data_IF_608971893428
#
_entry.id   IF_608971893428
#
_cell.length_a   1.000
_cell.length_b   1.000
_cell.length_c   1.000
_cell.angle_alpha   90.00
_cell.angle_beta   90.00
_cell.angle_gamma   90.00
#
_symmetry.space_group_name_H-M   'P 1'
#
loop_
_entity.id
_entity.type
_entity.pdbx_description
1 polymer ?
#
# COMPACT_ATOMS: atom_id res chain seq x y z
N UNK A 1 1.58 -8.11 -36.16
CA UNK A 1 1.44 -8.55 -34.59
C UNK A 1 1.61 -7.05 -34.05
N UNK A 2 2.58 -6.17 -34.20
CA UNK A 2 2.24 -4.60 -33.42
C UNK A 2 1.48 -3.93 -34.26
N UNK A 3 0.84 -3.42 -35.21
CA UNK A 3 0.03 -2.95 -35.62
C UNK A 3 -1.89 -3.15 -34.81
N UNK A 4 -1.81 -4.41 -34.90
CA UNK A 4 -2.66 -5.12 -33.97
C UNK A 4 -2.91 -5.13 -32.81
N UNK A 5 -1.54 -4.81 -32.34
CA UNK A 5 -1.53 -4.57 -30.30
C UNK A 5 -2.14 -3.10 -30.18
N UNK A 6 -1.51 -2.00 -30.78
CA UNK A 6 -1.61 -0.64 -31.03
C UNK A 6 -3.13 -0.26 -30.94
N UNK A 7 -3.79 -0.67 -32.22
CA UNK A 7 -5.08 -0.62 -32.30
C UNK A 7 -6.14 -1.39 -31.09
N UNK A 8 -5.67 -2.48 -31.05
CA UNK A 8 -6.50 -3.49 -28.97
C UNK A 8 -6.53 -2.44 -28.06
N UNK A 9 -4.79 -1.73 -28.15
CA UNK A 9 -4.40 -0.71 -27.56
C UNK A 9 -5.44 0.49 -27.30
N UNK A 10 -5.49 1.07 -28.39
CA UNK A 10 -6.64 2.53 -28.67
C UNK A 10 -8.23 2.04 -28.61
N UNK A 11 -8.64 0.81 -28.04
CA UNK A 11 -10.10 0.82 -28.47
C UNK A 11 -9.96 -0.33 -27.13
N UNK A 12 -9.05 -0.57 -26.31
CA UNK A 12 -9.26 -1.38 -25.06
C UNK A 12 -10.51 -1.12 -24.24
N UNK A 13 -10.76 0.28 -24.05
CA UNK A 13 -12.39 0.44 -23.55
C UNK A 13 -13.25 -0.17 -23.62
N UNK A 14 -13.31 -0.67 -25.45
CA UNK A 14 -14.60 -1.37 -25.77
C UNK A 14 -14.66 -2.54 -25.36
N UNK A 15 -13.49 -3.74 -25.87
CA UNK A 15 -12.92 -4.68 -25.24
C UNK A 15 -13.29 -5.13 -23.69
N UNK A 16 -12.86 -4.41 -22.88
CA UNK A 16 -13.34 -4.27 -21.46
C UNK A 16 -14.78 -4.22 -21.33
N UNK A 17 -15.35 -3.35 -21.73
CA UNK A 17 -16.75 -3.41 -21.89
C UNK A 17 -17.46 -4.54 -22.58
N UNK A 18 -16.70 -5.29 -23.71
CA UNK A 18 -17.46 -6.46 -24.25
C UNK A 18 -17.02 -7.83 -23.08
N UNK A 19 -15.99 -7.73 -22.93
CA UNK A 19 -15.37 -8.66 -21.76
C UNK A 19 -16.84 -8.38 -20.24
N UNK A 20 -16.74 -7.64 -19.84
CA UNK A 20 -17.71 -6.85 -18.65
C UNK A 20 -19.55 -7.60 -18.74
N UNK A 21 -19.65 -6.97 -20.01
CA UNK A 21 -21.01 -7.80 -20.39
C UNK A 21 -21.23 -9.12 -21.07
N UNK A 22 -20.21 -10.00 -21.22
CA UNK A 22 -20.11 -10.78 -21.52
C UNK A 22 -20.15 -11.88 -20.22
N UNK A 23 -19.13 -11.60 -19.00
CA UNK A 23 -18.77 -12.30 -17.77
C UNK A 23 -20.49 -12.25 -17.37
N UNK A 24 -21.01 -11.09 -17.10
CA UNK A 24 -22.42 -10.29 -16.43
C UNK A 24 -23.51 -11.47 -17.11
N UNK A 25 -23.73 -11.68 -18.24
CA UNK A 25 -24.22 -12.48 -19.50
C UNK A 25 -24.53 -14.07 -18.85
N UNK A 26 -23.27 -14.44 -18.72
CA UNK A 26 -22.56 -15.54 -18.02
C UNK A 26 -22.65 -15.77 -16.63
N UNK A 27 -23.35 -14.89 -16.10
CA UNK A 27 -23.83 -14.98 -14.36
C UNK A 27 -21.99 -15.15 -13.93
N UNK A 28 -21.39 -14.71 -14.20
CA UNK A 28 -19.89 -14.97 -14.30
C UNK A 28 -19.14 -14.05 -12.74
N UNK A 29 -20.10 -13.13 -12.09
CA UNK A 29 -19.63 -11.88 -11.63
C UNK A 29 -20.36 -12.23 -10.22
N UNK A 30 -19.55 -12.39 -9.49
CA UNK A 30 -20.03 -12.38 -7.92
C UNK A 30 -20.11 -10.98 -7.41
N UNK A 31 -20.74 -10.61 -6.33
CA UNK A 31 -21.09 -9.68 -5.99
C UNK A 31 -19.66 -9.50 -4.73
N UNK A 32 -19.23 -9.81 -4.27
CA UNK A 32 -18.25 -9.87 -3.49
C UNK A 32 -16.64 -9.71 -4.20
N UNK A 33 -15.96 -8.49 -4.21
CA UNK A 33 -14.48 -8.16 -5.51
C UNK A 33 -13.79 -7.97 -4.23
N UNK A 34 -12.30 -8.51 -4.68
CA UNK A 34 -10.63 -8.41 -4.28
C UNK A 34 -10.24 -7.00 -5.53
N UNK A 35 -9.86 -6.07 -4.77
CA UNK A 35 -9.84 -5.30 -4.99
C UNK A 35 -7.70 -4.73 -5.25
N UNK A 36 -6.92 -4.84 -6.09
CA UNK A 36 -5.66 -4.97 -5.61
C UNK A 36 -5.26 -4.15 -6.95
N UNK A 37 -4.14 -3.19 -6.90
CA UNK A 37 -3.31 -1.91 -7.64
C UNK A 37 -2.14 -3.15 -7.63
N UNK A 38 -1.57 -2.49 -9.08
CA UNK A 38 -0.26 -3.00 -8.91
C UNK A 38 0.29 -2.27 -10.41
N UNK A 39 1.54 -2.60 -10.44
CA UNK A 39 2.34 -1.43 -11.34
C UNK A 39 3.53 -2.40 -12.36
N UNK A 40 3.87 -1.56 -13.39
CA UNK A 40 4.85 -2.76 -13.78
C UNK A 40 5.47 -1.50 -15.04
N UNK A 41 6.99 -1.75 -14.51
CA UNK A 41 7.99 -0.81 -15.15
C UNK A 41 8.49 -1.19 -16.86
N UNK A 42 8.88 -0.65 -18.08
CA UNK A 42 9.25 -0.62 -19.42
C UNK A 42 10.15 0.35 -19.58
N UNK A 43 10.98 0.06 -20.56
CA UNK A 43 11.66 0.94 -21.26
C UNK A 43 11.72 1.38 -22.28
N UNK A 44 10.49 1.65 -23.11
CA UNK A 44 10.43 2.36 -24.14
C UNK A 44 10.00 3.52 -23.62
N UNK A 45 10.48 4.30 -24.49
CA UNK A 45 9.93 6.18 -23.93
C UNK A 45 8.90 6.87 -24.80
N UNK A 46 8.13 5.98 -25.67
CA UNK A 46 7.19 6.48 -26.72
C UNK A 46 6.00 6.04 -25.87
N UNK A 47 5.23 5.43 -24.69
CA UNK A 47 3.88 5.00 -24.15
C UNK A 47 3.66 5.94 -23.53
N UNK A 48 2.36 6.66 -23.60
CA UNK A 48 1.62 8.10 -23.03
C UNK A 48 0.94 7.85 -21.63
N UNK A 49 1.36 6.44 -21.20
CA UNK A 49 0.88 6.01 -19.74
C UNK A 49 2.33 5.93 -19.06
N UNK A 50 3.21 6.11 -19.77
CA UNK A 50 4.77 6.11 -19.23
C UNK A 50 5.35 7.27 -18.05
N UNK A 51 5.28 7.62 -17.14
CA UNK A 51 5.03 8.54 -15.67
C UNK A 51 6.39 7.65 -14.91
N UNK A 52 7.21 8.23 -14.45
CA UNK A 52 7.80 8.09 -13.18
C UNK A 52 7.15 8.32 -11.98
N UNK A 53 6.91 7.20 -11.63
CA UNK A 53 6.69 6.80 -10.28
C UNK A 53 6.88 5.57 -9.30
N UNK A 54 6.36 5.05 -8.06
CA UNK A 54 6.53 4.15 -7.58
C UNK A 54 6.51 2.70 -8.54
N UNK A 55 7.91 2.56 -8.03
CA UNK A 55 8.09 1.00 -8.90
C UNK A 55 8.00 0.02 -8.04
N UNK A 56 6.79 -0.93 -7.90
CA UNK A 56 6.53 -2.32 -7.27
C UNK A 56 7.47 -3.03 -7.69
N UNK A 57 8.33 -2.83 -8.78
CA UNK A 57 9.72 -4.12 -8.82
C UNK A 57 10.86 -4.00 -8.45
N UNK A 58 10.84 -2.81 -7.51
CA UNK A 58 12.20 -2.05 -7.27
C UNK A 58 13.42 -1.35 -8.13
N UNK A 59 12.46 -0.84 -9.30
CA UNK A 59 13.19 -0.55 -10.54
C UNK A 59 12.85 1.05 -10.73
N UNK A 60 14.02 1.79 -9.57
CA UNK A 60 13.93 3.39 -9.82
C UNK A 60 14.54 3.95 -11.15
N UNK A 61 13.95 4.76 -11.64
CA UNK A 61 14.15 5.52 -12.51
C UNK A 61 13.70 5.23 -13.97
N UNK A 62 12.93 4.15 -13.84
CA UNK A 62 12.26 3.60 -14.96
C UNK A 62 10.76 4.15 -15.07
N UNK A 63 10.29 4.32 -16.41
CA UNK A 63 8.98 4.54 -16.89
C UNK A 63 7.46 3.57 -16.31
N UNK A 64 6.82 3.65 -15.96
CA UNK A 64 5.68 3.18 -15.31
C UNK A 64 4.54 2.77 -15.75
N UNK A 65 3.72 1.90 -15.85
CA UNK A 65 2.15 1.90 -15.77
C UNK A 65 1.56 1.56 -14.45
N UNK A 66 1.04 1.92 -14.36
CA UNK A 66 -0.33 1.29 -13.03
C UNK A 66 -1.70 0.63 -13.38
N UNK A 67 -1.80 -0.51 -13.31
CA UNK A 67 -2.88 -1.32 -13.48
C UNK A 67 -3.77 -1.44 -11.73
N UNK A 68 -5.22 -1.41 -12.09
CA UNK A 68 -5.70 -1.99 -10.99
C UNK A 68 -7.14 -3.30 -11.77
N UNK A 69 -6.82 -3.74 -10.82
CA UNK A 69 -7.45 -5.46 -11.35
C UNK A 69 -8.78 -5.84 -9.79
N UNK A 70 -10.06 -6.53 -10.04
CA UNK A 70 -10.84 -6.43 -9.82
C UNK A 70 -10.93 -7.82 -9.98
N UNK A 71 -11.35 -9.27 -8.79
CA UNK A 71 -11.71 -10.37 -8.73
C UNK A 71 -12.97 -10.38 -7.98
N UNK A 72 -13.60 -11.69 -8.67
CA UNK A 72 -14.63 -12.19 -7.86
C UNK A 72 -14.03 -13.11 -6.51
N UNK A 73 -14.62 -13.32 -5.68
CA UNK A 73 -14.74 -14.58 -4.46
C UNK A 73 -14.12 -15.70 -5.57
N UNK A 74 -15.68 -16.25 -6.81
CA UNK A 74 -14.63 -16.87 -7.60
C UNK A 74 -13.72 -17.02 -8.45
N UNK A 75 -12.78 -16.08 -7.99
CA UNK A 75 -11.30 -15.67 -8.90
C UNK A 75 -11.48 -15.55 -10.21
N UNK A 76 -12.49 -14.85 -10.72
CA UNK A 76 -12.95 -14.25 -12.15
C UNK A 76 -12.67 -12.85 -12.03
N UNK A 77 -11.62 -12.45 -13.09
CA UNK A 77 -11.18 -11.27 -13.12
C UNK A 77 -12.69 -10.39 -13.81
N UNK A 78 -13.00 -9.07 -13.09
CA UNK A 78 -14.65 -8.70 -13.19
C UNK A 78 -14.42 -7.11 -13.70
N UNK A 79 -13.03 -6.55 -13.35
CA UNK A 79 -13.03 -5.24 -13.79
C UNK A 79 -10.81 -5.16 -13.55
N UNK A 80 -10.69 -4.23 -15.44
CA UNK A 80 -9.13 -3.65 -15.04
C UNK A 80 -9.38 -2.47 -15.41
N UNK A 81 -8.37 -1.53 -14.94
CA UNK A 81 -7.85 0.00 -15.44
C UNK A 81 -6.90 -0.48 -15.27
N UNK A 82 -6.29 1.05 -15.96
CA UNK A 82 -4.87 1.23 -16.51
C UNK A 82 -4.40 2.37 -16.50
N UNK A 83 -3.71 3.13 -16.10
CA UNK A 83 -3.58 4.71 -15.92
C UNK A 83 -2.01 4.89 -15.78
N UNK A 84 -1.80 5.95 -15.78
CA UNK A 84 -0.40 6.87 -15.93
C UNK A 84 0.62 6.05 -14.33
N UNK A 85 1.83 5.56 -14.34
CA UNK A 85 2.60 5.20 -13.45
C UNK A 85 2.61 5.92 -12.32
N UNK A 86 2.43 7.65 -12.35
CA UNK A 86 2.28 8.16 -11.09
C UNK A 86 1.28 8.24 -10.43
N UNK A 87 0.23 7.59 -10.99
CA UNK A 87 -1.37 7.82 -10.42
C UNK A 87 -1.23 6.92 -9.01
N UNK A 88 -1.73 7.60 -7.67
CA UNK A 88 -1.61 7.35 -6.61
C UNK A 88 -3.02 6.04 -6.38
N UNK A 89 -2.70 5.13 -5.85
CA UNK A 89 -4.21 4.23 -5.56
C UNK A 89 -5.03 4.95 -4.87
N UNK A 90 -5.27 5.71 -4.65
CA UNK A 90 -6.11 6.17 -3.72
C UNK A 90 -7.35 7.34 -4.61
N UNK A 91 -6.35 7.59 -6.02
CA UNK A 91 -6.68 8.22 -7.12
C UNK A 91 -7.14 6.78 -7.90
N UNK A 92 -6.85 6.04 -7.87
CA UNK A 92 -6.65 4.87 -8.82
C UNK A 92 -8.42 4.08 -8.95
N UNK A 93 -8.32 4.27 -7.58
CA UNK A 93 -9.73 3.19 -6.72
C UNK A 93 -11.19 4.20 -7.24
N UNK A 94 -11.08 5.04 -7.41
CA UNK A 94 -11.68 6.11 -8.06
C UNK A 94 -12.65 5.83 -9.56
N UNK A 95 -11.35 5.51 -10.30
CA UNK A 95 -12.11 5.16 -11.43
C UNK A 95 -12.16 3.41 -11.69
N UNK A 96 -11.86 2.53 -10.71
CA UNK A 96 -12.61 1.36 -10.43
C UNK A 96 -14.16 1.20 -10.11
N UNK A 97 -13.59 2.32 -9.13
CA UNK A 97 -15.62 2.21 -8.32
C UNK A 97 -16.19 2.68 -9.49
N UNK A 98 -15.85 3.61 -10.58
CA UNK A 98 -16.63 4.35 -11.93
C UNK A 98 -16.93 2.72 -12.36
N UNK A 99 -15.70 1.86 -12.70
CA UNK A 99 -16.32 0.62 -13.58
C UNK A 99 -17.58 -0.37 -12.51
N UNK A 100 -17.40 -0.09 -11.66
CA UNK A 100 -18.41 -1.23 -10.41
C UNK A 100 -19.81 -1.08 -10.95
N UNK A 101 -20.11 0.08 -11.05
CA UNK A 101 -21.36 0.63 -10.60
C UNK A 101 -22.03 0.14 -11.63
N UNK A 102 -21.01 -0.25 -13.57
CA UNK A 102 -22.14 -0.42 -14.35
C UNK A 102 -22.24 -2.10 -14.46
N UNK A 103 -21.20 -2.88 -13.64
CA UNK A 103 -21.32 -4.57 -13.39
C UNK A 103 -21.51 -4.77 -12.68
N UNK A 104 -21.85 -4.34 -11.16
CA UNK A 104 -21.99 -5.03 -9.88
C UNK A 104 -23.22 -4.48 -9.33
N UNK A 105 -24.20 -5.45 -8.91
CA UNK A 105 -25.48 -5.31 -8.40
C UNK A 105 -25.24 -4.37 -6.84
N UNK A 106 -26.40 -3.60 -6.99
CA UNK A 106 -26.80 -3.08 -5.51
C UNK A 106 -26.45 -4.17 -4.15
N UNK A 107 -25.77 -3.58 -3.17
CA UNK A 107 -25.54 -4.31 -2.03
C UNK A 107 -24.02 -5.41 -1.81
N UNK A 108 -23.13 -5.03 -3.40
CA UNK A 108 -22.00 -5.78 -3.10
C UNK A 108 -20.99 -5.32 -2.46
N UNK A 109 -19.67 -6.26 -2.16
CA UNK A 109 -18.91 -5.99 -0.79
C UNK A 109 -17.78 -5.78 -1.88
N UNK A 110 -16.82 -4.73 -1.50
CA UNK A 110 -15.55 -4.14 -2.12
C UNK A 110 -14.51 -4.38 -0.98
N UNK A 111 -13.32 -5.63 -1.46
CA UNK A 111 -12.63 -5.65 -0.06
C UNK A 111 -10.98 -5.24 -0.84
N UNK A 112 -10.37 -4.23 0.07
CA UNK A 112 -9.46 -3.65 -0.80
C UNK A 112 -8.20 -3.42 0.52
N UNK A 113 -7.03 -2.98 -0.09
CA UNK A 113 -5.74 -3.00 0.75
C UNK A 113 -6.07 -1.16 1.47
N UNK A 114 -5.24 -0.92 2.65
CA UNK A 114 -4.83 0.05 2.99
C UNK A 114 -4.65 1.59 2.19
N UNK A 115 -4.04 1.13 0.54
CA UNK A 115 -4.03 2.07 -0.20
C UNK A 115 -5.27 2.79 -0.86
N UNK A 116 -6.51 2.17 -1.20
CA UNK A 116 -7.47 2.84 -1.23
C UNK A 116 -8.22 2.91 -0.39
N UNK A 117 -8.01 3.11 0.71
CA UNK A 117 -9.32 3.56 1.95
C UNK A 117 -8.60 5.24 2.48
N UNK A 118 -9.43 5.60 2.03
CA UNK A 118 -9.86 7.35 2.37
C UNK A 118 -11.39 7.51 2.40
N UNK A 119 -11.65 8.36 2.98
CA UNK A 119 -13.07 8.52 3.38
C UNK A 119 -13.85 9.11 1.99
N UNK A 120 -13.13 9.82 0.83
CA UNK A 120 -13.66 9.94 -0.40
C UNK A 120 -14.18 9.04 -1.15
N UNK A 121 -13.57 7.80 -1.16
CA UNK A 121 -13.61 6.50 -1.62
C UNK A 121 -14.71 5.82 -0.82
N UNK A 122 -14.43 5.65 0.18
CA UNK A 122 -15.65 5.28 1.40
C UNK A 122 -16.72 5.58 0.66
N UNK A 123 -16.92 7.05 1.03
CA UNK A 123 -18.32 8.04 0.45
C UNK A 123 -18.65 7.38 -0.86
N UNK A 124 -18.29 7.07 -1.71
CA UNK A 124 -17.92 6.89 -3.09
C UNK A 124 -18.70 5.64 -3.11
N UNK A 125 -18.25 4.69 -2.95
CA UNK A 125 -18.54 3.70 -2.38
C UNK A 125 -20.08 3.02 -1.83
N UNK A 126 -20.08 3.58 -0.80
CA UNK A 126 -21.35 3.84 0.06
C UNK A 126 -22.72 4.83 -0.90
N UNK A 127 -22.64 5.37 -1.26
CA UNK A 127 -23.15 6.48 -2.74
C UNK A 127 -23.52 5.45 -3.53
N UNK A 128 -22.83 4.58 -4.20
CA UNK A 128 -23.42 2.97 -4.98
C UNK A 128 -24.14 2.21 -4.37
N UNK A 129 -24.63 2.00 -2.61
CA UNK A 129 -25.39 1.42 -1.99
C UNK A 129 -24.30 0.23 -2.13
N UNK A 130 -22.93 0.02 -2.51
CA UNK A 130 -22.35 -0.52 -1.94
C UNK A 130 -21.32 -0.87 -0.56
N UNK A 131 -21.13 -2.04 0.08
CA UNK A 131 -20.08 -2.23 0.78
C UNK A 131 -18.56 -1.96 1.08
N UNK A 132 -17.84 -2.04 2.08
CA UNK A 132 -16.78 -2.08 1.70
C UNK A 132 -16.11 -2.63 2.96
N UNK A 133 -15.14 -3.37 2.83
CA UNK A 133 -14.11 -4.07 3.86
C UNK A 133 -12.46 -3.38 3.69
N UNK A 134 -11.65 -3.06 4.48
CA UNK A 134 -11.17 -2.56 4.04
C UNK A 134 -9.82 -2.42 5.54
N UNK A 135 -8.49 -2.18 5.22
CA UNK A 135 -7.59 -2.21 6.42
C UNK A 135 -7.20 -0.94 7.17
N UNK A 136 -6.98 -0.55 8.10
CA UNK A 136 -6.97 0.71 8.72
C UNK A 136 -4.94 0.90 8.07
N UNK A 137 -4.70 1.83 8.39
CA UNK A 137 -3.60 2.51 8.49
C UNK A 137 -3.21 2.11 9.56
N UNK A 138 -1.75 1.22 8.98
CA UNK A 138 -0.87 1.15 10.33
C UNK A 138 0.28 2.63 10.88
N UNK A 139 -0.50 2.96 11.40
CA UNK A 139 -0.09 4.72 12.09
C UNK A 139 -0.20 4.17 13.63
N UNK A 140 0.88 4.99 14.40
CA UNK A 140 0.69 4.88 15.70
C UNK A 140 -0.26 5.14 16.18
N UNK A 141 -0.95 6.46 15.88
CA UNK A 141 -1.43 7.58 16.95
C UNK A 141 -2.82 6.88 16.53
N UNK A 142 -3.46 6.81 14.93
CA UNK A 142 -4.84 5.49 15.25
C UNK A 142 -4.96 4.38 16.24
N UNK A 143 -3.89 3.57 15.91
CA UNK A 143 -3.29 2.36 16.66
C UNK A 143 -3.68 2.54 18.11
N UNK A 144 -3.49 3.42 18.87
CA UNK A 144 -3.77 3.51 20.18
C UNK A 144 -4.57 3.48 20.86
N UNK A 145 -5.94 4.40 20.00
CA UNK A 145 -7.00 4.08 20.38
C UNK A 145 -7.94 2.93 20.01
N UNK A 146 -7.70 2.05 19.10
CA UNK A 146 -7.81 0.53 18.98
C UNK A 146 -7.25 -0.65 20.09
N UNK A 147 -6.30 -0.25 20.42
CA UNK A 147 -5.61 -1.14 21.52
C UNK A 147 -6.24 -1.09 22.88
N UNK A 148 -6.62 0.43 22.80
CA UNK A 148 -7.68 0.29 24.23
C UNK A 148 -8.54 0.10 24.31
N UNK A 149 -9.12 0.40 23.08
CA UNK A 149 -10.62 -0.51 22.83
C UNK A 149 -10.62 -1.91 23.27
N UNK A 150 -9.78 -2.40 22.48
CA UNK A 150 -9.49 -3.70 22.60
C UNK A 150 -9.43 -4.47 23.68
N UNK A 151 -8.38 -3.81 24.52
CA UNK A 151 -8.06 -4.40 25.95
C UNK A 151 -9.35 -3.81 27.41
N UNK A 152 -10.21 -2.77 26.62
CA UNK A 152 -11.34 -2.46 27.97
C UNK A 152 -12.82 -3.23 27.38
N UNK A 153 -12.39 -3.88 26.37
CA UNK A 153 -13.59 -4.82 25.54
C UNK A 153 -13.63 -6.64 25.82
N UNK A 154 -12.75 -6.50 27.02
CA UNK A 154 -11.87 -7.98 27.40
C UNK A 154 -13.74 -9.24 26.98
N UNK A 155 -14.03 -8.62 27.60
CA UNK A 155 -15.41 -9.52 28.09
C UNK A 155 -16.47 -9.65 26.98
N UNK A 156 -16.10 -9.34 25.97
CA UNK A 156 -16.91 -9.33 23.70
C UNK A 156 -16.27 -9.74 23.13
N UNK A 157 -14.56 -10.38 23.97
CA UNK A 157 -13.99 -10.72 22.81
C UNK A 157 -14.00 -12.48 22.22
N UNK A 158 -14.22 -12.56 20.95
CA UNK A 158 -14.10 -14.17 20.02
C UNK A 158 -12.59 -14.43 20.17
N UNK A 159 -12.90 -15.56 21.00
CA UNK A 159 -11.09 -16.14 20.56
C UNK A 159 -11.43 -17.55 19.11
N UNK A 160 -10.82 -17.26 18.64
CA UNK A 160 -10.96 -18.83 17.12
C UNK A 160 -9.41 -19.21 16.70
N UNK A 161 -9.39 -20.13 16.30
CA UNK A 161 -8.55 -20.63 15.61
C UNK A 161 -8.13 -20.43 13.89
N UNK A 162 -7.45 -20.21 13.39
CA UNK A 162 -6.70 -19.65 11.90
C UNK A 162 -5.62 -20.22 11.59
N UNK A 163 -5.53 -21.64 11.11
CA UNK A 163 -4.31 -22.59 10.83
C UNK A 163 -3.80 -23.09 12.36
N UNK A 164 -2.23 -22.77 12.75
CA UNK A 164 -1.42 -22.80 13.51
C UNK A 164 -1.74 -21.73 14.83
N UNK A 165 -2.32 -20.86 14.73
CA UNK A 165 -2.31 -19.46 15.50
C UNK A 165 -4.08 -19.80 15.78
N UNK A 166 -4.01 -18.99 17.50
CA UNK A 166 -5.05 -18.23 18.01
C UNK A 166 -4.93 -16.79 17.80
N UNK A 167 -6.19 -16.80 17.22
CA UNK A 167 -6.72 -15.54 17.09
C UNK A 167 -7.73 -14.94 17.82
N UNK A 168 -8.13 -13.31 18.60
CA UNK A 168 -8.95 -13.05 19.17
C UNK A 168 -9.52 -11.61 18.52
N UNK A 169 -10.98 -11.60 18.30
CA UNK A 169 -11.34 -10.61 17.98
C UNK A 169 -12.12 -10.01 19.02
N UNK A 170 -11.86 -8.68 18.77
CA UNK A 170 -13.13 -7.55 19.24
C UNK A 170 -13.66 -7.00 18.10
N UNK A 171 -14.94 -6.51 18.33
CA UNK A 171 -16.01 -5.90 17.14
C UNK A 171 -16.43 -4.67 17.52
N UNK A 172 -16.56 -3.51 17.45
CA UNK A 172 -17.13 -2.14 17.67
C UNK A 172 -17.69 -1.40 16.73
N UNK A 173 -19.02 -0.56 16.98
CA UNK A 173 -19.17 0.32 16.03
C UNK A 173 -18.87 1.23 16.35
N UNK A 174 -18.35 1.98 14.87
CA UNK A 174 -17.93 3.60 15.22
C UNK A 174 -18.95 4.27 14.16
N UNK A 175 -19.64 5.31 14.17
CA UNK A 175 -20.62 6.09 13.58
C UNK A 175 -21.55 4.68 12.28
N UNK A 176 -21.14 5.06 11.42
CA UNK A 176 -21.35 3.84 10.28
C UNK A 176 -20.43 2.92 9.80
N UNK A 177 -19.35 3.13 10.20
CA UNK A 177 -18.53 1.76 10.25
C UNK A 177 -18.47 0.83 11.36
N UNK A 178 -18.33 -0.68 11.53
CA UNK A 178 -18.14 -1.89 11.85
C UNK A 178 -16.49 -1.81 11.87
N UNK A 179 -15.95 -1.83 12.84
CA UNK A 179 -14.36 -2.16 13.24
C UNK A 179 -14.26 -3.42 14.32
N UNK A 180 -13.37 -4.30 13.02
CA UNK A 180 -12.75 -5.61 13.64
C UNK A 180 -11.44 -5.22 14.07
N UNK A 181 -11.19 -5.81 15.16
CA UNK A 181 -9.70 -5.80 16.06
C UNK A 181 -9.18 -6.79 16.10
N UNK A 182 -8.28 -7.66 15.04
CA UNK A 182 -7.52 -9.32 15.39
C UNK A 182 -6.67 -8.81 16.11
N UNK A 183 -6.48 -10.03 17.16
CA UNK A 183 -4.79 -9.72 17.93
C UNK A 183 -4.77 -11.29 18.14
N UNK A 184 -3.14 -11.67 17.57
CA UNK A 184 -2.78 -13.01 18.10
C UNK A 184 -1.38 -12.76 18.80
N UNK A 185 -1.40 -13.38 19.67
CA UNK A 185 0.12 -13.39 20.62
C UNK A 185 1.25 -13.85 19.93
N UNK A 186 1.18 -14.78 19.37
CA UNK A 186 2.39 -15.62 18.71
C UNK A 186 2.62 -14.53 17.54
N UNK A 187 2.00 -14.00 16.99
CA UNK A 187 2.39 -12.80 15.72
C UNK A 187 2.84 -11.62 16.45
N UNK A 188 2.68 -11.32 17.85
CA UNK A 188 3.01 -10.24 18.94
C UNK A 188 4.15 -10.42 18.93
N UNK A 189 4.51 -11.57 19.25
CA UNK A 189 5.94 -12.11 19.84
C UNK A 189 6.43 -12.10 18.51
N UNK A 190 6.51 -12.60 17.40
CA UNK A 190 7.03 -13.00 15.99
C UNK A 190 8.01 -11.25 15.69
N UNK A 191 6.90 -10.11 15.74
CA UNK A 191 6.86 -9.01 15.74
C UNK A 191 8.06 -8.45 16.11
N UNK A 192 8.03 -8.67 17.68
CA UNK A 192 8.85 -7.76 18.62
C UNK A 192 10.50 -8.62 18.42
N UNK A 193 10.33 -9.70 18.46
CA UNK A 193 11.49 -10.42 17.98
C UNK A 193 12.44 -10.00 16.75
N UNK A 194 11.50 -10.25 15.40
CA UNK A 194 11.93 -9.92 14.34
C UNK A 194 12.45 -7.97 14.49
N UNK A 195 11.97 -6.97 15.27
CA UNK A 195 12.17 -5.64 15.47
C UNK A 195 13.49 -5.74 16.42
N UNK A 196 13.96 -6.33 17.50
CA UNK A 196 14.90 -7.11 17.99
C UNK A 196 15.88 -6.72 17.11
N UNK A 197 15.73 -8.07 16.81
CA UNK A 197 16.84 -8.43 15.40
C UNK A 197 17.82 -7.28 14.71
N UNK A 198 16.04 -6.24 13.90
CA UNK A 198 16.49 -5.58 13.37
C UNK A 198 17.51 -4.43 13.92
N UNK A 199 16.99 -4.03 15.34
CA UNK A 199 17.95 -3.27 15.85
C UNK A 199 19.61 -3.25 16.22
N UNK A 200 19.21 -4.78 16.43
CA UNK A 200 20.54 -5.28 16.96
C UNK A 200 21.65 -5.25 15.66
N UNK A 201 20.95 -5.50 14.18
CA UNK A 201 21.94 -5.51 13.00
C UNK A 201 22.35 -3.92 12.53
N UNK A 202 21.10 -3.14 13.17
CA UNK A 202 21.46 -1.69 12.85
C UNK A 202 22.25 -1.10 13.70
N UNK A 203 22.14 -1.43 14.98
CA UNK A 203 23.23 -1.24 16.01
C UNK A 203 24.84 -1.64 15.55
N UNK A 204 24.99 -2.58 15.26
CA UNK A 204 26.06 -3.50 14.38
C UNK A 204 26.53 -2.72 13.65
N UNK A 205 25.35 -1.98 12.36
CA UNK A 205 26.05 -1.23 11.06
C UNK A 205 26.38 0.47 11.93
N UNK A 206 26.04 0.50 13.05
CA UNK A 206 25.92 2.02 13.52
C UNK A 206 27.98 1.78 14.07
N UNK A 207 28.10 0.99 14.90
CA UNK A 207 29.49 0.53 15.19
C UNK A 207 30.52 0.99 14.20
N UNK A 208 30.31 0.07 13.13
CA UNK A 208 31.31 0.16 11.91
C UNK A 208 31.67 0.92 11.30
N UNK A 209 30.49 2.20 11.24
CA UNK A 209 30.31 3.16 10.70
C UNK A 209 31.20 3.90 11.39
N UNK A 210 30.70 4.15 12.74
CA UNK A 210 31.68 5.32 13.71
C UNK A 210 32.98 4.61 13.39
N UNK A 211 33.53 3.53 13.54
CA UNK A 211 34.89 3.24 13.20
C UNK A 211 35.31 3.72 11.96
N UNK A 212 34.51 3.80 10.97
CA UNK A 212 34.94 5.02 10.14
C UNK A 212 34.97 6.04 9.87
N UNK A 213 34.77 6.69 10.67
CA UNK A 213 34.38 8.39 11.31
C UNK A 213 35.20 8.56 11.56
N UNK A 214 35.94 8.11 13.25
CA UNK A 214 37.34 8.18 13.78
C UNK A 214 38.14 8.05 12.76
N UNK A 215 38.36 7.27 11.85
CA UNK A 215 39.47 6.88 11.04
C UNK A 215 39.47 8.18 9.72
N UNK A 216 38.56 9.26 9.78
CA UNK A 216 38.78 9.94 9.18
C UNK A 216 38.38 10.08 7.56
N UNK A 217 37.20 8.76 7.41
CA UNK A 217 36.15 9.10 6.33
C UNK A 217 35.09 9.73 6.51
N UNK A 218 34.45 10.82 5.12
CA UNK A 218 33.00 11.49 5.30
C UNK A 218 31.81 10.63 5.13
N UNK A 219 30.92 10.66 5.73
CA UNK A 219 29.86 10.04 5.59
C UNK A 219 28.65 10.66 5.08
N UNK A 220 27.37 10.61 4.40
CA UNK A 220 26.38 10.59 4.38
C UNK A 220 25.69 10.60 5.61
N UNK A 221 24.32 11.14 6.07
CA UNK A 221 23.54 11.33 7.03
C UNK A 221 23.30 10.15 7.85
N UNK A 222 23.61 10.01 9.31
CA UNK A 222 23.65 9.35 10.90
C UNK A 222 22.71 9.15 11.41
N UNK A 223 22.08 8.03 12.18
CA UNK A 223 21.36 8.45 13.66
C UNK A 223 21.90 7.75 14.40
N UNK A 224 22.27 8.45 15.43
CA UNK A 224 23.03 8.21 17.07
C UNK A 224 22.64 7.43 17.80
N UNK A 225 23.12 6.79 18.41
CA UNK A 225 22.73 6.00 19.22
C UNK A 225 22.05 6.81 20.83
N UNK A 226 22.83 7.39 21.06
CA UNK A 226 22.00 8.45 21.92
C UNK A 226 21.08 9.27 21.61
N UNK A 227 19.69 8.88 22.14
CA UNK A 227 18.22 9.94 21.89
C UNK A 227 18.33 11.34 21.77
N UNK A 228 19.17 12.23 20.89
CA UNK A 228 18.99 12.93 20.17
C UNK A 228 19.03 13.24 18.83
N UNK A 229 18.06 13.91 18.41
CA UNK A 229 17.33 14.81 17.08
C UNK A 229 18.61 15.44 16.35
N UNK A 230 19.58 15.53 15.83
CA UNK A 230 20.36 16.57 15.38
C UNK A 230 20.95 15.97 14.63
N UNK A 231 20.39 16.92 12.71
CA UNK A 231 21.54 16.60 11.90
C UNK A 231 22.68 17.65 11.90
N UNK A 232 23.62 16.90 12.38
CA UNK A 232 25.10 17.76 12.06
C UNK A 232 25.19 17.10 10.70
N UNK A 233 25.66 18.10 9.38
CA UNK A 233 26.01 18.12 8.55
C UNK A 233 27.17 19.03 8.64
N UNK A 234 28.70 17.77 8.99
CA UNK A 234 30.06 18.09 8.61
C UNK A 234 30.03 18.03 7.58
N UNK A 235 30.25 18.96 6.16
CA UNK A 235 30.58 19.58 5.13
C UNK A 235 31.67 20.36 5.14
N UNK A 236 33.39 19.84 4.80
CA UNK A 236 34.66 20.55 4.64
C UNK A 236 34.37 21.30 3.41
N UNK A 237 33.73 22.56 3.97
CA UNK A 237 34.21 23.72 3.36
C UNK A 237 35.53 24.51 3.58
N UNK A 238 36.59 24.34 3.29
CA UNK A 238 37.87 25.33 3.17
C UNK A 238 38.72 25.81 3.92
N UNK A 239 39.39 25.53 4.77
CA UNK A 239 40.39 26.33 5.90
C UNK A 239 41.73 26.61 4.73
N UNK A 240 41.65 27.20 4.06
CA UNK A 240 42.58 28.05 3.19
C UNK A 240 43.21 29.53 3.91
N UNK A 241 44.04 29.23 4.99
CA UNK A 241 45.01 29.88 5.41
C UNK A 241 45.99 30.12 4.83
N UNK A 242 45.19 31.99 4.39
CA UNK A 242 46.41 32.44 4.05
C UNK A 242 47.53 33.25 4.41
N UNK A 243 48.92 32.91 4.42
CA UNK A 243 50.29 33.78 5.18
C UNK A 243 50.03 35.13 4.64
N UNK A 244 49.94 35.74 5.64
CA UNK A 244 50.67 37.39 5.24
C UNK A 244 51.21 37.44 6.06
N UNK A 245 52.46 39.10 5.36
CA UNK A 245 53.91 38.87 6.42
C UNK A 245 53.78 39.90 7.43
N UNK A 246 54.91 39.64 8.08
CA UNK A 246 55.93 41.01 8.59
C UNK A 246 56.84 39.51 9.70
#
# INVERSE_FOLDING_TARGET
MYRTLERLGERKSIVLDQFQRWISQQSLVDPTQFVDFSSSYFEGTKCPLGELGYSRDNQPGKLQIAFGISVGLNNIPTMLTIQKGNVQDKKHMQMLIRLCSSVLPEGSLLVFDCGGNTQDNKRRIRDLKFHYLTLKAKKKGPYRNEITIYHARKESQVSFVSGNRVYSCVKYRDGEEVRYIFFCDDLACDQLTKKARKLEKDLEKGKVLTKKVERGKDLGQYIAPEGGSSPVVISRRSLAISPTPM
#
